data_IF_093702617351
#
_entry.id   IF_093702617351
#
_cell.length_a   1.000
_cell.length_b   1.000
_cell.length_c   1.000
_cell.angle_alpha   90.00
_cell.angle_beta   90.00
_cell.angle_gamma   90.00
#
_symmetry.space_group_name_H-M   'P 1'
#
loop_
_entity.id
_entity.type
_entity.pdbx_description
1 polymer ?
#
# COMPACT_ATOMS: atom_id res chain seq x y z
N UNK A 1 29.09 -8.36 -1.08
CA UNK A 1 29.40 -9.72 -1.85
C UNK A 1 27.58 -10.29 -2.07
N UNK A 2 26.93 -10.95 -3.42
CA UNK A 2 25.94 -11.33 -3.20
C UNK A 2 25.64 -12.65 -2.07
N UNK A 3 24.71 -12.87 -2.01
CA UNK A 3 24.23 -13.54 -1.02
C UNK A 3 24.09 -15.27 -1.64
N UNK A 4 24.17 -16.41 -0.90
CA UNK A 4 24.43 -17.63 -1.60
C UNK A 4 23.42 -18.34 -0.71
N UNK A 5 22.68 -17.69 0.31
CA UNK A 5 21.66 -18.17 1.10
C UNK A 5 20.76 -17.34 1.86
N UNK A 6 19.30 -17.53 2.07
CA UNK A 6 18.06 -16.88 2.47
C UNK A 6 17.15 -17.60 3.55
N UNK A 7 16.47 -16.88 4.44
CA UNK A 7 15.53 -17.99 4.82
C UNK A 7 14.38 -17.30 4.14
N UNK A 8 14.24 -16.06 3.33
CA UNK A 8 13.14 -15.96 2.57
C UNK A 8 13.67 -15.21 1.25
N UNK A 9 13.39 -15.28 0.24
CA UNK A 9 13.66 -14.32 -0.66
C UNK A 9 12.63 -13.43 -0.95
N UNK A 10 12.69 -12.39 -1.10
CA UNK A 10 11.44 -11.54 -1.88
C UNK A 10 11.79 -10.96 -2.91
N UNK A 11 10.54 -11.39 -4.15
CA UNK A 11 11.19 -10.60 -5.62
C UNK A 11 10.13 -9.73 -5.76
N UNK A 12 11.14 -8.65 -6.23
CA UNK A 12 10.00 -7.41 -5.94
C UNK A 12 10.40 -6.16 -5.43
N UNK A 13 11.36 -4.93 -6.00
CA UNK A 13 11.20 -3.98 -4.77
C UNK A 13 10.09 -3.20 -4.79
N UNK A 14 9.28 -2.69 -5.24
CA UNK A 14 7.65 -2.26 -5.03
C UNK A 14 6.94 -2.49 -3.36
N UNK A 15 6.50 -1.36 -3.12
CA UNK A 15 5.95 -0.94 -1.68
C UNK A 15 5.33 -2.34 -1.40
N UNK A 16 4.80 -3.68 -2.00
CA UNK A 16 4.29 -4.76 -1.34
C UNK A 16 5.58 -5.99 -1.17
N UNK A 17 7.13 -5.84 -1.84
CA UNK A 17 7.71 -6.57 -1.43
C UNK A 17 8.55 -5.56 -0.42
N UNK A 18 8.85 -4.13 -0.39
CA UNK A 18 9.39 -3.60 0.44
C UNK A 18 8.86 -3.75 2.01
N UNK A 19 7.92 -3.71 1.66
CA UNK A 19 6.94 -4.10 3.00
C UNK A 19 6.73 -5.49 3.99
N UNK A 20 7.16 -6.61 2.81
CA UNK A 20 7.32 -8.00 3.30
C UNK A 20 8.49 -7.99 3.84
N UNK A 21 9.89 -7.34 3.05
CA UNK A 21 10.86 -7.76 3.89
C UNK A 21 11.16 -6.98 5.04
N UNK A 22 10.65 -5.43 5.07
CA UNK A 22 10.58 -5.42 6.54
C UNK A 22 10.19 -6.02 7.73
N UNK A 23 8.76 -6.46 7.77
CA UNK A 23 8.13 -7.29 8.32
C UNK A 23 8.80 -8.34 8.66
N UNK A 24 9.38 -9.09 7.85
CA UNK A 24 10.22 -10.39 7.92
C UNK A 24 11.66 -10.09 8.62
N UNK A 25 12.28 -8.88 8.27
CA UNK A 25 13.29 -8.71 8.57
C UNK A 25 13.31 -8.25 10.65
N UNK A 26 12.27 -7.50 10.62
CA UNK A 26 11.85 -7.14 11.80
C UNK A 26 11.26 -8.51 12.76
N UNK A 27 10.75 -9.58 12.44
CA UNK A 27 10.58 -10.66 13.12
C UNK A 27 12.10 -11.47 13.33
N UNK A 28 13.30 -11.27 12.53
CA UNK A 28 14.28 -11.63 12.71
C UNK A 28 14.84 -12.63 11.73
N UNK A 29 13.84 -12.36 10.70
CA UNK A 29 14.30 -13.62 10.12
C UNK A 29 15.49 -13.05 8.60
N UNK A 30 15.88 -14.16 7.78
CA UNK A 30 17.10 -13.93 6.99
C UNK A 30 16.76 -13.39 5.84
N UNK A 31 16.44 -12.06 5.29
CA UNK A 31 15.49 -12.00 3.98
C UNK A 31 16.37 -11.25 3.05
N UNK A 32 16.51 -11.79 1.76
CA UNK A 32 16.86 -11.11 0.86
C UNK A 32 16.11 -10.78 -0.20
N UNK A 33 15.87 -9.01 -0.36
CA UNK A 33 15.16 -8.99 -1.58
C UNK A 33 15.89 -8.56 -2.29
N UNK A 34 15.31 -8.93 -3.60
CA UNK A 34 15.89 -8.95 -5.33
C UNK A 34 15.21 -7.78 -6.24
N UNK A 35 15.39 -6.47 -6.58
CA UNK A 35 14.83 -5.51 -7.37
C UNK A 35 15.64 -5.79 -8.68
N UNK A 36 14.77 -6.21 -9.81
CA UNK A 36 15.63 -6.02 -11.25
C UNK A 36 15.95 -4.52 -12.03
N UNK A 37 14.67 -3.59 -11.50
CA UNK A 37 14.98 -2.13 -11.95
C UNK A 37 15.35 -1.20 -10.43
N UNK A 38 14.39 -0.24 -10.84
CA UNK A 38 14.79 0.50 -9.62
C UNK A 38 13.91 0.31 -8.68
N UNK A 39 14.46 0.91 -7.23
CA UNK A 39 13.23 1.34 -6.04
C UNK A 39 11.61 1.63 -6.86
N UNK A 40 10.56 0.84 -6.53
CA UNK A 40 9.60 1.27 -6.58
C UNK A 40 9.15 1.58 -7.91
N UNK A 41 10.23 1.58 -9.30
CA UNK A 41 10.15 1.58 -10.45
C UNK A 41 8.91 1.78 -11.54
N UNK A 42 7.84 0.62 -10.50
CA UNK A 42 6.84 0.28 -11.76
C UNK A 42 5.53 0.22 -10.85
N UNK A 43 4.96 -0.11 -10.43
CA UNK A 43 3.18 0.52 -9.85
C UNK A 43 3.15 1.09 -8.72
N UNK A 44 4.44 1.46 -8.24
CA UNK A 44 4.53 1.55 -6.86
C UNK A 44 4.69 3.46 -7.14
N UNK A 45 5.33 4.17 -8.66
CA UNK A 45 5.88 4.94 -8.88
C UNK A 45 4.48 5.40 -9.70
N UNK A 46 3.65 4.60 -9.90
CA UNK A 46 2.63 5.27 -10.87
C UNK A 46 1.49 4.56 -10.16
N UNK A 47 0.94 5.15 -9.82
CA UNK A 47 -0.22 4.88 -8.58
C UNK A 47 -0.64 6.56 -8.21
N UNK A 48 -1.80 6.78 -7.67
CA UNK A 48 -2.63 7.75 -7.50
C UNK A 48 -2.24 8.14 -5.63
N UNK A 49 -0.94 7.45 -5.25
CA UNK A 49 -0.99 7.89 -3.77
C UNK A 49 -1.65 7.96 -2.63
N UNK A 50 -3.08 7.30 -3.11
CA UNK A 50 -3.98 7.39 -2.22
C UNK A 50 -4.19 6.12 -1.06
N UNK A 51 -4.42 6.34 0.24
CA UNK A 51 -4.51 5.12 1.31
C UNK A 51 -5.67 5.12 1.61
N UNK A 52 -6.89 4.27 0.50
CA UNK A 52 -7.76 4.30 0.46
C UNK A 52 -8.64 3.60 0.63
N UNK A 53 -10.64 3.73 0.89
CA UNK A 53 -10.99 2.78 1.39
C UNK A 53 -12.50 3.05 1.01
N UNK A 54 -12.48 4.24 0.56
CA UNK A 54 -14.25 4.38 0.46
C UNK A 54 -14.65 3.50 -0.83
N UNK A 55 -13.65 3.20 -2.14
CA UNK A 55 -14.57 2.28 -2.67
C UNK A 55 -14.01 1.06 -2.69
N UNK A 56 -13.85 0.43 -1.48
CA UNK A 56 -13.82 -0.71 -1.12
C UNK A 56 -14.64 -1.48 -1.26
N UNK A 57 -14.58 -2.99 -1.37
CA UNK A 57 -15.98 -3.85 -1.17
C UNK A 57 -16.32 -3.95 0.20
N UNK A 58 -17.79 -4.09 0.82
CA UNK A 58 -17.52 -4.57 2.11
C UNK A 58 -17.05 -6.15 2.62
N UNK A 59 -16.98 -6.51 3.96
CA UNK A 59 -16.36 -7.57 3.73
C UNK A 59 -14.50 -7.82 4.19
N UNK A 60 -14.28 -8.16 3.56
CA UNK A 60 -12.92 -8.50 3.41
C UNK A 60 -12.09 -7.71 2.99
N UNK A 61 -12.22 -7.21 1.99
CA UNK A 61 -11.78 -5.69 1.32
C UNK A 61 -11.76 -4.83 2.23
N UNK A 62 -12.57 -4.23 3.05
CA UNK A 62 -12.65 -3.45 3.81
C UNK A 62 -12.17 -3.20 5.44
N UNK A 63 -12.14 -4.41 5.44
CA UNK A 63 -10.91 -4.99 7.11
C UNK A 63 -9.89 -5.23 6.78
N UNK A 64 -9.30 -5.47 5.49
CA UNK A 64 -7.90 -5.23 5.30
C UNK A 64 -7.65 -3.59 5.16
N UNK A 65 -8.45 -2.72 4.66
CA UNK A 65 -7.90 -1.37 4.53
C UNK A 65 -7.87 -1.24 5.79
N UNK A 66 -8.90 -1.42 6.86
CA UNK A 66 -8.88 -0.75 8.32
C UNK A 66 -7.10 -1.24 8.71
N UNK A 67 -7.02 -2.62 8.68
CA UNK A 67 -5.60 -3.08 9.18
C UNK A 67 -4.62 -2.17 8.60
N UNK A 68 -4.69 -1.48 7.16
CA UNK A 68 -3.79 -1.04 6.52
C UNK A 68 -3.62 0.22 6.91
N UNK A 69 -4.41 1.26 7.18
CA UNK A 69 -4.49 2.46 7.81
C UNK A 69 -4.13 2.49 9.18
N UNK A 70 -4.06 1.32 9.90
CA UNK A 70 -3.41 1.01 11.65
C UNK A 70 -2.04 1.04 10.91
N UNK A 71 -1.87 0.19 10.26
CA UNK A 71 -0.32 0.18 9.54
C UNK A 71 0.56 1.19 9.34
N UNK A 72 0.00 1.80 8.31
CA UNK A 72 0.63 3.62 8.09
C UNK A 72 0.60 4.11 9.42
N UNK A 73 -0.71 4.24 9.86
CA UNK A 73 -0.16 5.20 11.50
C UNK A 73 1.10 4.89 12.33
N UNK A 74 1.17 2.98 12.55
CA UNK A 74 2.04 2.49 13.46
C UNK A 74 3.60 3.33 12.37
N UNK A 75 3.71 2.87 11.07
CA UNK A 75 4.83 2.92 10.34
C UNK A 75 5.31 4.62 10.40
N UNK A 76 3.70 5.84 10.30
CA UNK A 76 4.78 6.84 10.70
C UNK A 76 5.10 7.26 11.89
N UNK A 77 4.42 6.50 13.06
CA UNK A 77 5.54 6.76 14.35
C UNK A 77 6.77 6.30 14.56
N UNK A 78 7.19 4.99 13.56
CA UNK A 78 8.12 4.19 13.84
C UNK A 78 9.26 4.46 12.92
N UNK A 79 8.88 4.89 11.71
CA UNK A 79 10.11 5.04 10.48
C UNK A 79 11.08 6.16 10.93
N UNK A 80 11.82 6.23 10.87
CA UNK A 80 13.12 7.76 10.15
C UNK A 80 12.50 8.61 9.98
N UNK A 81 12.22 7.89 9.07
CA UNK A 81 12.29 8.41 7.00
C UNK A 81 10.71 9.20 7.17
N UNK A 82 10.48 10.40 7.19
CA UNK A 82 9.06 10.63 6.84
C UNK A 82 8.51 10.03 5.24
N UNK A 83 7.62 9.78 5.40
CA UNK A 83 7.09 9.17 3.94
C UNK A 83 5.71 10.10 3.28
N UNK A 84 5.45 11.09 4.13
CA UNK A 84 4.66 12.18 3.57
C UNK A 84 2.61 11.20 4.50
N UNK A 85 2.83 10.58 4.97
CA UNK A 85 1.52 10.47 4.76
C UNK A 85 1.18 11.10 6.00
N UNK A 86 -0.48 11.67 5.23
CA UNK A 86 -1.63 12.29 5.79
C UNK A 86 -2.73 11.90 5.91
N UNK A 87 -3.54 11.94 6.50
CA UNK A 87 -4.98 11.67 6.68
C UNK A 87 -5.84 12.93 6.98
N UNK A 88 -6.29 12.82 5.92
CA UNK A 88 -6.89 14.39 5.60
C UNK A 88 -8.33 14.20 5.36
N UNK A 89 -8.82 13.02 5.23
CA UNK A 89 -9.91 11.83 4.57
C UNK A 89 -9.90 12.35 3.28
N UNK A 90 -11.02 11.61 2.69
CA UNK A 90 -11.34 11.07 1.21
C UNK A 90 -12.84 11.55 0.76
N UNK A 91 -12.47 11.98 -0.19
CA UNK A 91 -13.70 12.52 -1.14
C UNK A 91 -14.27 11.85 -2.60
N UNK A 92 -15.58 11.44 -2.18
CA UNK A 92 -15.99 10.11 -3.45
C UNK A 92 -17.03 11.88 -3.95
N UNK A 93 -16.80 12.38 -5.28
CA UNK A 93 -17.85 13.17 -5.66
C UNK A 93 -18.70 12.52 -6.23
N UNK A 94 -20.33 12.89 -6.23
CA UNK A 94 -21.44 12.51 -6.82
C UNK A 94 -22.19 13.69 -7.77
N UNK A 95 -21.74 13.09 -9.07
CA UNK A 95 -22.29 13.91 -10.01
C UNK A 95 -23.72 13.74 -10.60
N UNK A 96 -24.36 13.27 -9.99
CA UNK A 96 -25.79 12.90 -10.51
C UNK A 96 -26.76 12.53 -10.00
N UNK A 97 -27.99 12.36 -9.91
CA UNK A 97 -28.70 11.52 -9.12
C UNK A 97 -28.91 10.18 -9.14
N UNK A 98 -28.54 9.13 -10.65
CA UNK A 98 -28.20 8.08 -10.23
C UNK A 98 -27.14 7.23 -9.76
N UNK A 99 -25.73 8.75 -9.49
CA UNK A 99 -24.73 7.94 -8.71
C UNK A 99 -25.06 7.79 -7.32
N UNK A 100 -25.75 8.78 -6.85
CA UNK A 100 -25.95 9.57 -5.55
C UNK A 100 -26.69 8.05 -4.96
N UNK A 101 -27.83 7.53 -5.65
CA UNK A 101 -28.76 6.34 -5.19
C UNK A 101 -27.53 5.13 -5.32
N UNK A 102 -27.26 5.03 -6.21
CA UNK A 102 -26.00 3.89 -6.03
C UNK A 102 -24.79 3.95 -4.59
N UNK A 103 -24.52 5.41 -4.62
CA UNK A 103 -23.22 5.72 -3.16
C UNK A 103 -24.37 5.22 -1.93
N UNK A 104 -25.82 5.72 -1.82
CA UNK A 104 -26.49 5.47 -0.72
C UNK A 104 -26.56 4.19 -0.72
N UNK A 105 -26.86 3.19 -1.16
CA UNK A 105 -27.15 1.18 -1.15
C UNK A 105 -25.78 1.13 -0.55
N UNK A 106 -24.90 1.93 -1.61
CA UNK A 106 -23.30 1.29 -1.08
C UNK A 106 -22.99 1.82 0.49
N UNK A 107 -23.05 2.69 0.95
CA UNK A 107 -22.83 3.10 2.20
C UNK A 107 -23.59 2.31 3.20
N UNK A 108 -24.66 2.22 3.06
CA UNK A 108 -26.05 1.37 3.62
C UNK A 108 -25.43 0.16 3.98
N UNK A 109 -24.62 -0.66 3.00
CA UNK A 109 -23.78 -1.71 3.28
C UNK A 109 -22.91 -1.83 4.09
N UNK A 110 -22.09 -0.53 4.09
CA UNK A 110 -20.63 -0.32 4.66
C UNK A 110 -20.77 -0.06 6.13
N UNK A 111 -22.04 0.50 6.56
CA UNK A 111 -22.62 1.17 7.74
C UNK A 111 -22.26 -0.61 9.01
N UNK A 112 -22.66 -1.70 8.09
CA UNK A 112 -22.90 -3.05 8.76
C UNK A 112 -21.25 -3.20 9.04
N UNK A 113 -20.29 -2.77 8.61
CA UNK A 113 -18.89 -3.09 8.77
C UNK A 113 -18.28 -2.54 9.78
N UNK A 114 -19.50 -1.06 10.32
CA UNK A 114 -18.43 -0.21 11.21
C UNK A 114 -17.83 0.63 10.63
N UNK A 115 -17.66 1.29 9.33
CA UNK A 115 -17.19 1.70 8.31
C UNK A 115 -17.28 3.28 8.70
N UNK A 116 -16.21 4.26 9.03
CA UNK A 116 -16.85 5.66 9.16
C UNK A 116 -17.11 6.59 7.77
N UNK A 117 -18.02 6.18 7.07
CA UNK A 117 -17.74 6.67 5.68
C UNK A 117 -19.30 7.29 6.29
N UNK A 118 -19.59 9.18 5.52
CA UNK A 118 -20.80 10.07 5.50
C UNK A 118 -21.01 10.03 4.59
N UNK A 119 -22.48 10.36 3.96
CA UNK A 119 -22.82 11.45 2.71
C UNK A 119 -22.91 12.65 3.24
N UNK A 120 -22.14 13.29 2.85
CA UNK A 120 -22.02 15.28 2.83
C UNK A 120 -22.69 15.67 1.79
N UNK A 121 -23.31 16.48 2.09
CA UNK A 121 -24.00 17.65 0.76
C UNK A 121 -23.54 18.57 0.39
N UNK A 122 -23.82 19.17 -1.08
CA UNK A 122 -22.85 19.74 -2.01
C UNK A 122 -22.03 21.16 -1.19
N UNK A 123 -22.63 21.77 -0.12
CA UNK A 123 -22.00 22.73 0.45
C UNK A 123 -20.89 22.64 1.34
N UNK A 124 -21.30 21.49 1.97
CA UNK A 124 -20.29 20.82 2.63
C UNK A 124 -19.07 20.29 1.77
N UNK A 125 -19.00 19.72 0.77
CA UNK A 125 -18.28 19.24 -0.23
C UNK A 125 -17.25 20.08 -0.58
N UNK A 126 -17.95 21.89 -0.65
CA UNK A 126 -17.33 22.84 -1.46
C UNK A 126 -16.51 23.92 -0.04
N UNK A 127 -17.11 23.89 1.19
CA UNK A 127 -15.78 23.70 2.27
C UNK A 127 -14.88 22.76 2.18
N UNK A 128 -14.91 21.76 1.57
CA UNK A 128 -13.61 20.85 2.65
C UNK A 128 -13.10 20.95 0.99
N UNK A 129 -13.43 21.08 -0.68
CA UNK A 129 -12.67 21.57 -1.92
C UNK A 129 -13.16 22.72 -2.49
N UNK A 130 -12.88 23.99 -2.12
CA UNK A 130 -13.36 24.84 -2.54
C UNK A 130 -13.33 25.09 -4.14
N UNK A 131 -12.33 23.93 -5.08
CA UNK A 131 -12.32 24.16 -6.10
C UNK A 131 -12.93 23.54 -7.26
N UNK A 132 -13.74 22.78 -6.64
CA UNK A 132 -14.72 21.90 -7.48
C UNK A 132 -15.51 22.76 -7.97
N UNK A 133 -16.41 22.56 -9.15
CA UNK A 133 -17.21 22.92 -9.86
C UNK A 133 -18.49 22.42 -9.44
N UNK A 134 -19.47 23.67 -8.78
CA UNK A 134 -20.27 23.89 -7.99
C UNK A 134 -20.99 22.99 -8.51
N UNK A 135 -21.73 23.46 -9.36
CA UNK A 135 -22.49 23.01 -10.65
C UNK A 135 -22.61 21.49 -10.85
N UNK A 136 -21.20 21.13 -11.07
CA UNK A 136 -21.18 19.32 -10.91
C UNK A 136 -21.31 18.64 -9.84
N UNK A 137 -21.53 19.28 -8.34
CA UNK A 137 -20.96 18.78 -6.86
C UNK A 137 -22.93 18.58 -6.80
N UNK A 138 -23.35 16.74 -6.72
CA UNK A 138 -24.31 16.31 -5.99
C UNK A 138 -24.24 16.48 -4.72
N UNK A 139 -23.00 15.96 -3.85
CA UNK A 139 -23.03 15.62 -2.84
C UNK A 139 -21.62 14.81 -2.80
N UNK A 140 -21.07 14.29 -1.95
CA UNK A 140 -20.14 13.14 -1.89
C UNK A 140 -20.24 12.04 -0.60
N UNK A 141 -19.64 11.20 -0.84
CA UNK A 141 -19.30 10.24 0.11
C UNK A 141 -17.55 10.84 1.04
N UNK A 142 -18.13 10.77 2.20
CA UNK A 142 -16.98 11.17 2.88
C UNK A 142 -16.34 9.86 3.86
N UNK A 143 -14.83 9.67 3.60
CA UNK A 143 -14.48 9.27 4.90
C UNK A 143 -13.02 10.08 5.27
N UNK A 144 -13.95 10.26 6.92
CA UNK A 144 -12.63 11.27 7.80
C UNK A 144 -11.13 10.24 7.99
N UNK A 145 -10.80 8.75 7.71
CA UNK A 145 -9.92 8.02 7.89
C UNK A 145 -9.48 7.96 6.44
N UNK A 146 -9.95 8.40 5.47
CA UNK A 146 -8.70 8.04 3.94
C UNK A 146 -7.46 9.42 3.94
N UNK A 147 -6.06 9.22 3.41
CA UNK A 147 -5.56 9.91 3.18
C UNK A 147 -4.65 9.84 1.33
N UNK A 148 -3.31 9.90 1.95
CA UNK A 148 -2.79 9.85 1.16
C UNK A 148 -0.83 9.69 1.55
N UNK A 149 -0.23 9.25 1.12
CA UNK A 149 0.86 8.97 1.43
C UNK A 149 2.16 8.99 -0.09
N UNK A 150 3.28 9.70 0.22
CA UNK A 150 4.44 9.18 -0.74
C UNK A 150 4.72 8.05 -0.98
N UNK A 151 4.70 7.33 -2.08
CA UNK A 151 4.68 5.87 -2.36
C UNK A 151 5.91 5.73 -2.70
N UNK A 152 6.83 6.86 -2.96
CA UNK A 152 8.44 6.25 -3.23
C UNK A 152 9.26 6.61 -2.16
N UNK A 153 8.82 7.58 -0.72
CA UNK A 153 9.17 7.75 0.13
C UNK A 153 8.96 6.67 1.09
N UNK A 154 7.69 6.11 0.98
CA UNK A 154 7.55 4.58 2.21
C UNK A 154 7.96 3.73 1.32
N UNK A 155 8.17 3.14 0.22
CA UNK A 155 9.11 2.46 -0.27
C UNK A 155 10.69 2.57 0.25
N UNK A 156 11.20 3.80 0.15
CA UNK A 156 12.29 4.02 0.64
C UNK A 156 12.59 3.93 2.28
N UNK A 157 11.91 4.68 3.35
CA UNK A 157 11.53 4.22 4.71
C UNK A 157 11.58 2.43 4.90
N UNK A 158 10.92 1.80 4.19
CA UNK A 158 10.83 0.45 5.13
C UNK A 158 12.18 -0.03 4.30
N UNK A 159 12.94 0.41 3.09
CA UNK A 159 13.90 -0.57 2.69
C UNK A 159 15.06 -0.07 3.71
N UNK A 160 14.99 1.45 3.98
CA UNK A 160 15.95 1.73 4.74
C UNK A 160 16.10 1.13 6.41
N UNK A 161 14.45 0.77 6.84
CA UNK A 161 14.12 0.34 8.01
C UNK A 161 14.84 -1.26 7.67
N UNK A 162 14.00 -1.68 7.22
CA UNK A 162 14.52 -3.43 6.89
C UNK A 162 16.14 -3.83 6.60
N UNK A 163 17.02 -2.83 6.21
CA UNK A 163 18.52 -2.97 6.07
C UNK A 163 19.00 -2.80 7.62
N UNK A 164 18.51 -1.91 8.25
CA UNK A 164 18.81 -1.73 9.45
C UNK A 164 18.92 -3.12 10.54
N UNK A 165 17.50 -3.83 10.25
CA UNK A 165 16.86 -4.96 10.63
C UNK A 165 17.74 -6.13 10.08
N UNK A 166 19.08 -5.85 9.37
CA UNK A 166 19.71 -6.94 8.36
C UNK A 166 19.49 -7.89 7.16
N UNK A 167 18.40 -7.11 6.42
CA UNK A 167 17.73 -7.34 5.30
C UNK A 167 18.70 -7.12 4.24
N UNK A 168 19.13 -8.30 3.30
CA UNK A 168 19.78 -8.13 2.32
C UNK A 168 19.04 -7.07 1.16
N UNK A 169 19.37 -6.09 0.40
CA UNK A 169 18.93 -5.29 -0.49
C UNK A 169 19.38 -5.42 -1.64
N UNK A 170 19.11 -6.14 -2.97
CA UNK A 170 19.66 -5.43 -3.85
C UNK A 170 18.85 -5.42 -4.84
N UNK A 171 19.45 -4.45 -6.14
CA UNK A 171 19.00 -3.44 -6.79
C UNK A 171 19.51 -4.62 -8.33
N UNK A 172 19.05 -4.51 -9.17
CA UNK A 172 19.63 -4.56 -10.82
C UNK A 172 19.82 -6.67 -10.82
N UNK A 173 20.26 -7.08 -10.07
CA UNK A 173 20.02 -8.62 -10.21
C UNK A 173 18.22 -8.71 -11.07
N UNK A 174 18.38 -9.36 -11.76
CA UNK A 174 17.03 -10.51 -12.05
C UNK A 174 17.16 -11.65 -11.68
N UNK A 175 15.91 -11.96 -11.21
CA UNK A 175 15.43 -13.70 -10.94
C UNK A 175 14.82 -13.88 -12.46
N UNK A 176 15.75 -15.72 -12.63
CA UNK A 176 15.18 -15.84 -14.05
C UNK A 176 14.21 -17.02 -13.57
N UNK A 177 14.30 -17.82 -12.31
CA UNK A 177 13.75 -19.12 -11.89
C UNK A 177 13.63 -18.71 -10.15
N UNK A 178 12.54 -19.85 -9.85
CA UNK A 178 12.26 -20.62 -8.85
C UNK A 178 12.45 -22.09 -8.92
N UNK A 179 13.78 -22.14 -8.27
CA UNK A 179 14.25 -23.55 -8.20
C UNK A 179 13.16 -24.73 -7.35
N UNK A 180 12.38 -25.57 -7.61
CA UNK A 180 11.82 -26.49 -6.84
C UNK A 180 11.90 -28.20 -6.79
N UNK A 181 11.71 -28.59 -5.68
CA UNK A 181 12.26 -30.21 -5.69
C UNK A 181 11.46 -30.77 -5.18
N UNK A 182 10.80 -31.87 -5.20
CA UNK A 182 9.62 -32.42 -4.43
C UNK A 182 8.85 -31.86 -3.93
N UNK A 183 8.23 -30.56 -4.40
CA UNK A 183 7.19 -29.85 -4.23
C UNK A 183 7.46 -28.84 -3.21
N UNK A 184 8.84 -28.26 -2.70
CA UNK A 184 9.09 -27.16 -2.04
C UNK A 184 10.35 -26.19 -2.85
N UNK A 185 10.11 -25.12 -2.15
CA UNK A 185 10.91 -24.09 -3.21
C UNK A 185 12.70 -24.30 -2.71
N UNK A 186 13.61 -24.50 -2.96
CA UNK A 186 14.54 -24.63 -3.07
C UNK A 186 15.61 -23.35 -3.12
N UNK A 187 15.06 -22.09 -3.95
CA UNK A 187 16.18 -21.32 -4.05
C UNK A 187 15.76 -20.55 -5.12
N UNK A 188 15.97 -19.27 -5.48
CA UNK A 188 15.49 -18.32 -6.32
C UNK A 188 17.36 -18.39 -7.15
N UNK A 189 17.07 -18.40 -8.55
CA UNK A 189 17.82 -18.78 -9.81
C UNK A 189 18.16 -17.12 -10.18
N UNK A 190 19.19 -16.27 -10.20
CA UNK A 190 19.40 -15.02 -10.42
C UNK A 190 20.34 -15.31 -11.77
N UNK A 191 20.01 -14.07 -12.43
CA UNK A 191 21.39 -13.50 -13.35
C UNK A 191 22.69 -13.47 -12.85
N UNK A 192 23.21 -13.30 -11.37
CA UNK A 192 24.01 -13.35 -10.57
C UNK A 192 24.50 -14.45 -9.40
N UNK A 193 23.53 -15.81 -9.80
CA UNK A 193 23.51 -16.88 -8.95
C UNK A 193 22.96 -17.57 -8.40
N UNK A 194 22.78 -18.21 -7.96
CA UNK A 194 21.25 -18.97 -7.24
C UNK A 194 21.59 -18.46 -5.27
N UNK A 195 20.66 -18.41 -4.90
CA UNK A 195 19.72 -18.05 -3.52
C UNK A 195 19.17 -18.82 -3.16
N UNK A 196 20.12 -20.20 -1.86
CA UNK A 196 19.41 -20.91 -1.46
C UNK A 196 18.05 -20.77 -0.41
N UNK A 197 17.10 -21.54 -0.40
CA UNK A 197 15.96 -21.29 0.67
C UNK A 197 16.06 -21.87 1.80
#
# INVERSE_FOLDING_TARGET
MFPQEAEVVVIGGGVVGSSVAYFLARAGKKVVLIEKGCKGGEASSANAAFVWSITRKPGIDIRLAMHSFDIHRQLKAELEMDFEYVRGGGLMIIEDETQLTFVEAHLQKRAEDGYPIELIDPDKVLELEPHLAKERVFGAAYSPIDGFTNPMFLVLALNLEAKKQGAGLFHHPEVLDIEVADGQVKGAVTDKGTIKT
#
